data_IF_868565109399
#
_entry.id   IF_868565109399
#
_cell.length_a   1.000
_cell.length_b   1.000
_cell.length_c   1.000
_cell.angle_alpha   90.00
_cell.angle_beta   90.00
_cell.angle_gamma   90.00
#
_symmetry.space_group_name_H-M   'P 1'
#
loop_
_entity.id
_entity.type
_entity.pdbx_description
1 polymer ?
#
# COMPACT_ATOMS: atom_id res chain seq x y z
N UNK A 1 11.80 -5.16 -19.47
CA UNK A 1 10.44 -3.95 -18.28
C UNK A 1 10.24 -5.25 -17.04
N UNK A 2 10.29 -3.79 -16.04
CA UNK A 2 9.63 -5.00 -14.77
C UNK A 2 7.96 -4.70 -15.29
N UNK A 3 7.50 -6.15 -15.24
CA UNK A 3 6.03 -5.98 -15.63
C UNK A 3 5.31 -5.30 -14.14
N UNK A 4 4.24 -4.73 -14.17
CA UNK A 4 3.72 -4.27 -13.23
C UNK A 4 2.72 -5.73 -12.84
N UNK A 5 3.08 -5.97 -11.67
CA UNK A 5 1.85 -6.76 -10.86
C UNK A 5 0.70 -6.18 -10.65
N UNK A 6 -0.52 -6.76 -11.10
CA UNK A 6 -1.82 -6.29 -10.63
C UNK A 6 -2.88 -7.46 -10.06
N UNK A 7 -2.80 -6.71 -8.77
CA UNK A 7 -3.82 -7.16 -7.84
C UNK A 7 -5.38 -7.18 -7.75
N UNK A 8 -6.06 -7.98 -7.79
CA UNK A 8 -7.64 -7.55 -8.02
C UNK A 8 -8.18 -8.13 -6.58
N UNK A 9 -8.68 -7.05 -6.34
CA UNK A 9 -9.41 -7.25 -4.66
C UNK A 9 -11.12 -7.08 -4.75
N UNK A 10 -12.21 -7.33 -3.44
CA UNK A 10 -13.29 -7.06 -4.11
C UNK A 10 -13.52 -5.33 -4.08
N UNK A 11 -12.55 -4.72 -3.85
CA UNK A 11 -12.79 -3.26 -3.18
C UNK A 11 -12.10 -2.04 -4.64
N UNK A 12 -11.21 -2.96 -4.77
CA UNK A 12 -10.33 -2.49 -5.62
C UNK A 12 -9.55 -3.23 -6.79
N UNK A 13 -8.79 -2.59 -8.29
CA UNK A 13 -7.58 -2.96 -9.09
C UNK A 13 -6.53 -2.28 -8.29
N UNK A 14 -5.03 -3.01 -7.71
CA UNK A 14 -4.19 -2.57 -7.72
C UNK A 14 -2.52 -2.55 -8.43
N UNK A 15 -2.04 -1.71 -9.03
CA UNK A 15 -0.92 -2.32 -9.94
C UNK A 15 0.23 -1.39 -8.84
N UNK A 16 1.26 -2.57 -8.96
CA UNK A 16 2.36 -2.36 -8.12
C UNK A 16 3.78 -1.86 -9.26
N UNK A 17 4.23 -1.51 -9.31
CA UNK A 17 5.83 -1.05 -10.29
C UNK A 17 7.07 -1.46 -9.14
N UNK A 18 8.29 -2.16 -9.44
CA UNK A 18 9.34 -2.12 -9.07
C UNK A 18 10.64 -1.28 -9.76
N UNK A 19 10.97 -0.57 -9.19
CA UNK A 19 11.56 0.24 -9.77
C UNK A 19 13.39 -0.24 -9.71
N UNK A 20 13.13 -0.59 -11.41
CA UNK A 20 14.34 -0.77 -12.27
C UNK A 20 15.09 0.20 -13.15
N UNK A 21 14.12 0.73 -14.18
CA UNK A 21 14.41 1.62 -14.99
C UNK A 21 14.41 3.04 -14.39
N UNK A 22 15.26 3.28 -15.72
CA UNK A 22 15.70 4.95 -15.51
C UNK A 22 14.38 5.86 -15.88
N UNK A 23 14.69 7.06 -15.89
CA UNK A 23 13.64 8.07 -16.82
C UNK A 23 13.54 8.02 -18.04
N UNK A 24 14.55 7.79 -18.90
CA UNK A 24 14.38 7.67 -20.61
C UNK A 24 13.46 6.46 -20.42
N UNK A 25 13.43 4.87 -20.02
CA UNK A 25 13.01 4.26 -20.13
C UNK A 25 11.65 4.27 -20.01
N UNK A 26 10.99 5.24 -18.68
CA UNK A 26 10.18 5.34 -18.27
C UNK A 26 9.07 5.83 -19.07
N UNK A 27 9.89 6.77 -19.74
CA UNK A 27 8.90 8.08 -20.15
C UNK A 27 8.62 7.30 -21.77
N UNK A 28 9.67 6.70 -22.32
CA UNK A 28 9.20 5.97 -23.56
C UNK A 28 7.84 4.84 -23.17
N UNK A 29 7.81 4.53 -21.72
CA UNK A 29 6.31 3.19 -21.51
C UNK A 29 5.79 4.22 -21.57
N UNK A 30 5.70 5.32 -20.98
CA UNK A 30 4.47 6.49 -20.38
C UNK A 30 4.07 6.82 -22.32
N UNK A 31 5.22 6.90 -23.20
CA UNK A 31 4.47 7.66 -24.30
C UNK A 31 3.21 8.70 -24.15
N UNK A 32 3.50 9.61 -23.48
CA UNK A 32 2.70 10.73 -23.81
C UNK A 32 3.47 12.38 -22.84
N UNK A 33 3.58 12.93 -24.16
CA UNK A 33 4.53 13.89 -24.26
C UNK A 33 3.96 15.05 -23.34
N UNK A 34 2.89 15.12 -23.15
CA UNK A 34 2.04 16.33 -22.22
C UNK A 34 2.15 15.99 -20.78
N UNK A 35 2.19 14.83 -20.23
CA UNK A 35 2.29 14.34 -19.16
C UNK A 35 3.97 14.69 -18.98
N UNK A 36 4.91 14.09 -19.43
CA UNK A 36 6.25 13.77 -19.40
C UNK A 36 6.29 15.48 -19.04
N UNK A 37 6.51 16.36 -20.31
CA UNK A 37 6.55 18.14 -19.89
C UNK A 37 6.37 18.45 -18.85
N UNK A 38 4.79 18.25 -18.50
CA UNK A 38 4.27 18.62 -16.94
C UNK A 38 5.13 18.15 -16.25
N UNK A 39 5.55 16.80 -15.98
CA UNK A 39 6.33 15.85 -14.52
C UNK A 39 7.86 16.84 -14.74
N UNK A 40 8.20 17.04 -15.35
CA UNK A 40 9.53 17.65 -15.57
C UNK A 40 9.37 19.19 -15.23
N UNK A 41 8.64 19.91 -15.53
CA UNK A 41 8.70 20.82 -15.28
C UNK A 41 8.43 21.52 -13.67
N UNK A 42 7.22 20.31 -13.15
CA UNK A 42 6.42 20.46 -12.24
C UNK A 42 7.72 20.31 -10.88
N UNK A 43 8.59 18.93 -11.29
CA UNK A 43 9.51 17.78 -10.78
C UNK A 43 11.03 18.05 -10.83
N UNK A 44 11.69 19.18 -10.06
CA UNK A 44 13.30 19.12 -10.91
C UNK A 44 14.02 17.73 -10.33
N UNK A 45 13.91 17.22 -9.08
CA UNK A 45 13.61 16.34 -8.09
C UNK A 45 13.80 14.61 -9.41
N UNK A 46 14.63 14.25 -9.40
CA UNK A 46 14.45 12.94 -10.17
C UNK A 46 13.91 11.82 -9.75
N UNK A 47 14.28 11.67 -8.28
CA UNK A 47 13.30 10.67 -7.65
C UNK A 47 12.02 10.62 -8.00
N UNK A 48 11.74 11.84 -7.55
CA UNK A 48 10.15 12.58 -7.88
C UNK A 48 9.54 12.45 -8.91
N UNK A 49 10.56 12.56 -9.96
CA UNK A 49 9.94 12.49 -11.00
C UNK A 49 10.04 10.92 -11.72
N UNK A 50 10.98 10.35 -10.93
CA UNK A 50 10.54 8.15 -11.23
C UNK A 50 8.85 7.95 -10.74
N UNK A 51 8.73 8.48 -9.58
CA UNK A 51 7.80 8.50 -8.69
C UNK A 51 6.48 8.91 -9.60
N UNK A 52 6.62 10.16 -10.28
CA UNK A 52 5.35 10.68 -10.84
C UNK A 52 5.27 10.34 -12.27
N UNK A 53 6.03 9.52 -13.28
CA UNK A 53 6.26 8.61 -14.32
C UNK A 53 5.51 7.30 -13.89
N UNK A 54 6.04 6.55 -12.86
CA UNK A 54 5.62 5.20 -12.59
C UNK A 54 3.82 5.47 -12.27
N UNK A 55 3.78 6.27 -11.45
CA UNK A 55 2.17 6.70 -11.10
C UNK A 55 1.80 6.62 -12.13
N UNK A 56 1.67 7.33 -13.41
CA UNK A 56 1.26 7.37 -14.27
C UNK A 56 1.07 6.28 -15.10
N UNK A 57 2.02 5.59 -15.74
CA UNK A 57 1.99 4.30 -16.08
C UNK A 57 0.90 3.14 -15.44
N UNK A 58 1.33 3.09 -13.96
CA UNK A 58 0.05 2.12 -13.36
C UNK A 58 -1.23 2.26 -13.28
N UNK A 59 -1.56 3.89 -13.71
CA UNK A 59 -3.19 4.42 -13.81
C UNK A 59 -3.23 4.18 -15.27
N UNK A 60 -2.21 4.24 -16.26
CA UNK A 60 -2.55 3.85 -17.56
C UNK A 60 -2.72 2.25 -17.87
N UNK A 61 -2.14 1.78 -17.27
CA UNK A 61 -1.95 0.36 -16.67
C UNK A 61 -3.59 -0.36 -16.50
N UNK A 62 -4.24 0.29 -15.37
CA UNK A 62 -5.28 0.27 -14.42
C UNK A 62 -6.85 0.46 -15.55
N UNK A 63 -6.62 1.47 -15.99
CA UNK A 63 -7.62 2.63 -16.93
C UNK A 63 -7.32 2.12 -18.33
N UNK A 64 -6.52 1.79 -18.90
CA UNK A 64 -6.41 1.72 -20.51
C UNK A 64 -5.61 3.10 -20.81
N UNK A 65 -5.59 4.39 -19.92
CA UNK A 65 -5.61 5.18 -20.56
C UNK A 65 -4.71 6.24 -19.82
N UNK A 66 -3.94 7.42 -20.15
CA UNK A 66 -3.66 7.94 -20.11
C UNK A 66 -3.83 9.06 -18.45
N UNK A 67 -4.03 9.54 -17.55
CA UNK A 67 -4.81 10.67 -16.79
C UNK A 67 -3.83 11.61 -15.73
N UNK A 68 -4.35 12.78 -16.38
CA UNK A 68 -3.73 13.85 -15.66
C UNK A 68 -4.01 13.27 -13.71
N UNK A 69 -2.75 13.43 -12.77
CA UNK A 69 -2.96 13.12 -11.76
C UNK A 69 -2.86 14.55 -10.53
N UNK A 70 -4.20 14.94 -10.15
CA UNK A 70 -4.22 16.03 -9.50
C UNK A 70 -3.98 15.98 -7.98
N UNK A 71 -4.10 16.76 -7.43
CA UNK A 71 -3.97 16.59 -5.69
C UNK A 71 -4.81 18.11 -5.31
N UNK A 72 -5.72 17.33 -4.12
CA UNK A 72 -6.06 17.85 -3.43
C UNK A 72 -5.47 18.93 -2.31
N UNK A 73 -6.23 20.10 -1.90
CA UNK A 73 -5.65 20.83 -0.78
C UNK A 73 -4.52 20.29 0.00
N UNK A 74 -5.07 19.23 0.62
CA UNK A 74 -4.63 18.67 1.52
C UNK A 74 -3.08 17.38 0.89
N UNK A 75 -3.51 17.32 -0.23
CA UNK A 75 -2.33 16.82 -0.87
C UNK A 75 -2.58 15.12 -1.60
N UNK A 76 -3.67 14.98 -0.89
CA UNK A 76 -4.26 13.50 -1.25
C UNK A 76 -4.58 13.42 -3.10
N UNK A 77 -4.18 12.75 -4.05
CA UNK A 77 -3.77 12.38 -5.25
C UNK A 77 -5.57 12.21 -6.00
N UNK A 78 -5.87 13.15 -6.99
CA UNK A 78 -7.00 12.52 -7.62
C UNK A 78 -7.25 12.30 -8.83
N UNK A 79 -8.20 11.91 -9.94
CA UNK A 79 -8.12 11.94 -11.36
C UNK A 79 -9.83 12.33 -11.87
N UNK A 80 -9.49 12.72 -12.60
CA UNK A 80 -10.86 14.04 -13.00
C UNK A 80 -11.99 12.90 -13.61
N UNK A 81 -12.44 11.45 -12.98
CA UNK A 81 -12.91 10.19 -12.81
C UNK A 81 -13.75 10.32 -11.80
N UNK A 82 -14.98 9.67 -11.79
CA UNK A 82 -15.77 8.97 -11.10
C UNK A 82 -15.06 7.68 -10.29
N UNK A 83 -14.16 7.74 -10.01
CA UNK A 83 -13.19 6.99 -9.15
C UNK A 83 -12.38 7.18 -8.01
N UNK A 84 -11.73 6.82 -6.91
CA UNK A 84 -11.09 7.07 -5.95
C UNK A 84 -9.76 6.52 -6.27
N UNK A 85 -8.73 7.09 -5.82
CA UNK A 85 -7.24 6.50 -6.01
C UNK A 85 -6.47 6.72 -4.72
N UNK A 86 -5.31 5.57 -4.66
CA UNK A 86 -4.51 5.84 -3.67
C UNK A 86 -3.04 5.56 -3.94
N UNK A 87 -2.19 6.18 -3.70
CA UNK A 87 -0.62 6.23 -4.30
C UNK A 87 0.17 5.76 -3.10
N UNK A 88 0.87 4.76 -3.51
CA UNK A 88 2.06 4.43 -1.63
C UNK A 88 3.38 4.25 -2.77
N UNK A 89 4.50 4.98 -2.21
CA UNK A 89 5.48 4.34 -2.48
C UNK A 89 6.54 4.32 -1.62
N UNK A 90 7.22 2.84 -1.66
CA UNK A 90 8.43 2.49 -1.03
C UNK A 90 9.85 2.78 -1.94
N UNK A 91 11.04 2.72 -0.84
CA UNK A 91 12.19 3.00 -1.51
C UNK A 91 12.43 1.52 -3.14
N UNK A 92 11.68 0.75 -3.28
CA UNK A 92 12.14 0.19 -3.98
C UNK A 92 10.51 -0.21 -5.38
N UNK A 93 9.55 0.42 -4.45
CA UNK A 93 8.44 -0.06 -5.21
C UNK A 93 7.01 1.01 -5.42
N UNK A 94 5.85 1.16 -6.16
CA UNK A 94 5.49 2.14 -5.96
C UNK A 94 3.68 1.25 -6.05
N UNK A 95 2.90 1.55 -5.77
CA UNK A 95 1.83 1.61 -5.83
C UNK A 95 0.88 1.91 -5.74
N UNK A 96 -0.54 1.83 -6.64
CA UNK A 96 -1.84 2.60 -7.24
C UNK A 96 -2.64 1.95 -6.82
N UNK A 97 -4.17 2.06 -6.35
CA UNK A 97 -5.11 1.55 -6.36
C UNK A 97 -5.93 2.08 -6.78
N UNK A 98 -7.05 1.85 -7.51
CA UNK A 98 -8.32 2.58 -7.96
C UNK A 98 -9.70 2.00 -7.52
N UNK A 99 -10.67 2.33 -7.00
CA UNK A 99 -11.35 1.94 -6.26
C UNK A 99 -12.54 2.69 -6.57
N UNK A 100 -14.15 1.83 -6.75
CA UNK A 100 -15.99 3.01 -6.71
C UNK A 100 -15.52 3.26 -5.78
N UNK A 101 -14.88 3.27 -4.16
CA UNK A 101 -15.34 3.76 -3.01
C UNK A 101 -13.79 4.37 -2.47
N UNK A 102 -14.19 5.36 -1.59
CA UNK A 102 -13.04 6.08 -1.23
C UNK A 102 -12.04 4.16 -0.41
N UNK A 103 -10.44 5.00 -0.70
CA UNK A 103 -9.94 3.61 -0.33
C UNK A 103 -8.83 4.31 0.02
N UNK A 104 -7.55 3.32 0.45
CA UNK A 104 -6.05 3.74 0.73
C UNK A 104 -5.12 2.78 0.65
N UNK A 105 -4.05 2.55 0.77
CA UNK A 105 -3.42 1.69 0.43
C UNK A 105 -2.11 2.19 1.10
N UNK A 106 -1.14 1.48 1.34
CA UNK A 106 0.40 1.89 2.31
C UNK A 106 1.12 0.55 1.88
N UNK A 107 2.23 0.94 1.30
CA UNK A 107 3.31 -0.09 1.03
C UNK A 107 4.81 0.32 1.58
N UNK A 108 5.03 0.17 2.61
CA UNK A 108 6.18 -0.26 3.47
C UNK A 108 7.03 -1.04 3.10
N UNK A 109 8.30 -1.03 3.92
CA UNK A 109 9.78 -1.75 3.99
C UNK A 109 9.84 -2.01 5.31
N UNK A 110 9.69 -3.28 5.79
CA UNK A 110 9.78 -3.54 7.18
C UNK A 110 11.43 -3.23 7.70
N UNK A 111 11.41 -1.96 8.22
CA UNK A 111 12.26 -1.17 8.62
C UNK A 111 12.17 -1.51 10.45
N UNK A 112 13.44 -1.45 11.29
CA UNK A 112 13.74 -1.52 12.48
C UNK A 112 13.20 -0.04 13.21
N UNK A 113 12.98 1.06 12.52
CA UNK A 113 12.27 2.59 12.68
C UNK A 113 11.16 2.47 13.51
N UNK A 114 10.33 1.62 12.64
CA UNK A 114 9.10 1.71 12.98
C UNK A 114 8.75 0.88 14.34
N UNK A 115 9.59 -0.12 14.40
CA UNK A 115 9.70 -0.48 16.24
C UNK A 115 9.90 0.92 17.28
N UNK A 116 11.28 1.00 16.68
CA UNK A 116 11.54 2.47 17.43
C UNK A 116 10.91 3.37 17.75
N UNK A 117 10.14 3.59 16.74
CA UNK A 117 8.90 5.01 16.90
C UNK A 117 7.52 4.30 17.05
N UNK A 118 7.17 3.11 18.17
CA UNK A 118 6.31 2.64 18.01
C UNK A 118 5.24 3.16 19.07
N UNK A 119 5.63 3.52 20.14
CA UNK A 119 4.80 4.89 21.35
C UNK A 119 4.61 5.95 20.68
N UNK A 120 4.99 6.64 19.91
CA UNK A 120 4.26 7.65 18.86
C UNK A 120 2.89 7.29 18.05
N UNK A 121 2.82 6.32 17.86
CA UNK A 121 1.43 5.56 16.83
C UNK A 121 0.83 4.88 17.47
N UNK A 122 1.29 3.92 18.56
CA UNK A 122 0.29 2.93 18.63
C UNK A 122 -0.62 3.17 20.42
N UNK A 123 -1.71 2.64 20.47
CA UNK A 123 -2.59 2.49 21.42
C UNK A 123 -1.83 1.15 22.42
N UNK A 124 -2.00 1.39 24.05
CA UNK A 124 -2.04 0.44 24.75
C UNK A 124 -2.00 -0.93 24.56
N UNK A 125 -3.14 -1.20 23.59
CA UNK A 125 -3.26 -2.67 23.13
C UNK A 125 -2.93 -3.10 22.15
N UNK A 126 -2.63 -2.13 20.92
CA UNK A 126 -1.35 -2.23 20.03
C UNK A 126 0.11 -2.57 20.52
N UNK A 127 0.87 -1.99 21.36
CA UNK A 127 1.77 -2.13 22.24
C UNK A 127 1.79 -3.50 22.33
N UNK A 128 0.66 -3.83 23.51
CA UNK A 128 0.98 -5.48 24.36
C UNK A 128 1.13 -6.52 22.88
N UNK A 129 0.16 -6.08 21.92
CA UNK A 129 0.09 -7.16 20.74
C UNK A 129 1.45 -7.18 20.17
N UNK A 130 2.17 -6.13 20.00
CA UNK A 130 3.25 -6.23 19.50
C UNK A 130 4.25 -6.64 20.48
N UNK A 131 4.51 -6.50 21.82
CA UNK A 131 5.13 -6.87 22.96
C UNK A 131 5.28 -8.63 22.88
N UNK A 132 4.17 -9.14 22.66
CA UNK A 132 3.54 -10.84 22.61
C UNK A 132 3.73 -11.28 21.43
N UNK A 133 4.60 -10.81 20.66
CA UNK A 133 4.66 -11.36 19.25
C UNK A 133 6.14 -11.54 19.37
N UNK A 134 6.39 -12.85 18.78
CA UNK A 134 7.65 -13.39 18.15
C UNK A 134 8.28 -12.36 16.92
N UNK A 135 7.70 -11.66 16.33
CA UNK A 135 8.03 -11.01 15.42
C UNK A 135 7.97 -9.51 16.07
N UNK A 136 8.22 -8.67 16.75
CA UNK A 136 8.04 -7.72 17.02
C UNK A 136 7.88 -6.39 15.67
N UNK A 137 9.07 -6.46 14.71
CA UNK A 137 9.37 -5.67 13.81
C UNK A 137 8.28 -5.89 12.66
N UNK A 138 8.02 -7.35 12.23
CA UNK A 138 6.73 -7.00 11.45
C UNK A 138 5.37 -6.86 11.65
N UNK A 139 4.96 -7.10 13.00
CA UNK A 139 3.59 -6.38 13.52
C UNK A 139 3.74 -4.98 14.18
N UNK A 140 5.12 -4.18 14.14
CA UNK A 140 4.89 -2.84 14.24
C UNK A 140 4.97 -2.34 12.65
N UNK A 141 5.56 -3.00 11.70
CA UNK A 141 5.41 -2.19 10.84
C UNK A 141 3.91 -2.57 9.93
N UNK A 142 3.03 -3.63 10.11
CA UNK A 142 1.51 -4.26 9.95
C UNK A 142 0.83 -2.66 10.81
N UNK A 143 1.07 -2.61 11.93
CA UNK A 143 0.26 -1.20 12.69
C UNK A 143 0.82 -0.27 11.87
N UNK A 144 1.78 0.65 12.02
CA UNK A 144 1.71 1.44 10.97
C UNK A 144 1.33 1.51 9.87
N UNK A 145 1.81 0.58 8.77
CA UNK A 145 1.01 0.47 7.32
C UNK A 145 -0.42 0.68 7.42
N UNK A 146 -1.05 0.11 8.36
CA UNK A 146 -2.45 -0.10 8.37
C UNK A 146 -2.99 1.52 8.90
N UNK A 147 -2.18 2.11 9.82
CA UNK A 147 -2.91 3.36 10.02
C UNK A 147 -2.31 4.54 9.11
N UNK A 148 -1.47 4.69 8.37
CA UNK A 148 -1.30 5.02 6.91
C UNK A 148 -2.27 5.26 6.24
N UNK A 149 -2.52 3.68 5.75
CA UNK A 149 -3.81 3.39 4.90
C UNK A 149 -5.14 3.89 5.46
N UNK A 150 -5.35 4.17 6.87
CA UNK A 150 -6.41 4.40 7.08
C UNK A 150 -6.29 6.26 7.56
N UNK A 151 -5.33 6.64 7.37
CA UNK A 151 -5.28 7.68 6.91
C UNK A 151 -5.40 8.11 5.72
N UNK A 152 -5.34 7.43 4.79
CA UNK A 152 -5.09 8.05 3.32
C UNK A 152 -6.32 7.51 2.95
N UNK A 153 -7.24 6.83 3.24
CA UNK A 153 -8.57 6.66 3.00
C UNK A 153 -9.52 7.72 4.23
N UNK A 154 -8.96 7.74 5.13
CA UNK A 154 -9.75 9.30 5.63
C UNK A 154 -10.17 10.75 5.29
N UNK A 155 -8.64 10.75 4.28
CA UNK A 155 -8.43 12.10 3.80
C UNK A 155 -9.20 13.62 4.92
N UNK A 156 -8.65 13.46 5.68
CA UNK A 156 -8.47 14.11 7.37
C UNK A 156 -7.28 14.75 7.54
N UNK A 157 -6.65 16.26 7.11
CA UNK A 157 -5.33 16.65 8.22
C UNK A 157 -5.93 16.96 9.85
N UNK A 158 -4.69 16.46 10.03
CA UNK A 158 -4.22 16.26 11.76
C UNK A 158 -4.52 14.98 12.33
N UNK A 159 -4.91 14.02 11.55
CA UNK A 159 -5.68 12.94 12.30
C UNK A 159 -4.59 12.55 13.26
N UNK A 160 -4.43 12.16 14.59
CA UNK A 160 -4.45 11.37 15.34
C UNK A 160 -3.95 9.79 15.81
N UNK A 161 -2.87 9.17 15.56
CA UNK A 161 -2.65 7.74 15.18
C UNK A 161 -2.83 7.19 16.36
N UNK A 162 -2.69 7.61 17.55
CA UNK A 162 -2.62 7.09 18.63
C UNK A 162 -3.98 7.13 19.30
N UNK A 163 -4.64 8.37 18.86
CA UNK A 163 -6.01 8.04 19.77
C UNK A 163 -7.09 8.00 19.02
N UNK A 164 -7.42 7.78 17.31
CA UNK A 164 -8.21 7.94 15.95
C UNK A 164 -8.22 6.43 15.70
N UNK A 165 -6.85 6.11 15.67
CA UNK A 165 -7.02 4.70 14.64
C UNK A 165 -6.52 3.26 15.81
N UNK A 166 -7.55 2.54 15.95
CA UNK A 166 -7.47 1.17 16.49
C UNK A 166 -7.30 -0.01 15.71
N UNK A 167 -5.91 -1.05 15.48
CA UNK A 167 -6.00 -2.46 14.92
C UNK A 167 -6.01 -3.11 16.10
N UNK A 168 -7.15 -3.58 15.51
CA UNK A 168 -7.48 -5.11 16.27
C UNK A 168 -6.58 -6.24 16.32
N UNK A 169 -5.89 -6.98 17.45
CA UNK A 169 -4.90 -7.40 16.90
C UNK A 169 -5.20 -8.96 16.17
N UNK A 170 -4.32 -9.43 15.18
CA UNK A 170 -5.19 -10.58 14.22
C UNK A 170 -3.41 -11.83 14.66
N UNK A 171 -3.80 -12.79 13.71
CA UNK A 171 -2.18 -13.44 13.59
C UNK A 171 -1.94 -13.49 11.65
N UNK A 172 -1.05 -13.05 11.96
CA UNK A 172 -0.36 -12.72 10.11
C UNK A 172 -0.30 -13.45 9.19
N UNK A 173 0.20 -14.75 10.33
CA UNK A 173 0.52 -16.35 9.97
C UNK A 173 -0.58 -16.95 9.50
N UNK A 174 -1.81 -16.69 9.90
CA UNK A 174 -3.06 -17.60 10.07
C UNK A 174 -4.37 -16.32 9.01
N UNK A 175 -3.89 -15.20 9.09
CA UNK A 175 -5.15 -14.23 8.59
C UNK A 175 -4.44 -13.31 7.62
N UNK A 176 -4.86 -12.82 6.47
CA UNK A 176 -4.74 -11.64 5.93
C UNK A 176 -5.59 -10.79 5.92
N UNK A 177 -6.92 -10.78 6.35
CA UNK A 177 -8.48 -9.99 6.71
C UNK A 177 -8.10 -9.47 8.15
N UNK A 178 -8.21 -8.29 8.45
CA UNK A 178 -8.54 -7.60 9.83
C UNK A 178 -9.50 -6.65 10.23
N UNK A 179 -9.32 -6.30 11.37
CA UNK A 179 -10.40 -5.33 11.61
C UNK A 179 -9.56 -3.75 12.39
N UNK A 180 -10.10 -2.94 11.92
CA UNK A 180 -9.29 -1.33 12.75
C UNK A 180 -10.70 -0.70 13.05
N UNK A 181 -10.23 0.00 13.76
CA UNK A 181 -11.29 1.17 14.32
C UNK A 181 -11.00 2.33 14.12
N UNK A 182 -11.35 3.29 13.42
CA UNK A 182 -11.21 4.37 13.16
C UNK A 182 -11.96 5.56 13.56
N UNK A 183 -12.27 5.99 14.40
CA UNK A 183 -13.19 7.06 15.44
C UNK A 183 -14.40 6.31 15.68
N UNK A 184 -14.63 4.92 16.11
CA UNK A 184 -15.72 4.14 16.88
C UNK A 184 -16.12 3.58 15.91
N UNK A 185 -15.97 3.72 13.86
CA UNK A 185 -16.21 3.03 12.79
C UNK A 185 -15.33 2.06 12.69
N UNK A 186 -16.04 0.88 12.20
CA UNK A 186 -15.09 -0.49 12.11
C UNK A 186 -14.81 -0.40 10.62
N UNK A 187 -13.46 -0.74 10.28
CA UNK A 187 -13.24 -0.32 9.02
C UNK A 187 -12.02 -1.89 8.44
N UNK A 188 -12.60 -2.02 7.41
CA UNK A 188 -11.61 -3.70 7.11
C UNK A 188 -10.58 -3.26 6.44
N UNK A 189 -9.77 -4.21 6.58
CA UNK A 189 -8.11 -4.03 6.32
C UNK A 189 -7.57 -5.55 5.30
N UNK A 190 -6.91 -5.31 4.80
CA UNK A 190 -6.41 -6.81 3.87
C UNK A 190 -4.49 -6.43 4.35
N UNK A 191 -4.09 -7.20 4.45
CA UNK A 191 -3.20 -7.58 4.06
C UNK A 191 -2.26 -8.19 2.94
N UNK A 192 -2.00 -7.52 1.94
CA UNK A 192 -1.33 -8.32 1.07
C UNK A 192 0.05 -8.64 1.17
N UNK A 193 0.62 -9.67 1.64
CA UNK A 193 2.04 -9.96 1.96
C UNK A 193 2.63 -10.78 0.37
N UNK A 194 3.56 -9.54 -0.14
CA UNK A 194 4.33 -10.60 -1.39
C UNK A 194 5.53 -11.38 -0.99
N UNK A 195 5.34 -12.16 -0.62
CA UNK A 195 6.43 -13.53 -0.98
C UNK A 195 5.44 -14.41 -2.15
N UNK A 196 6.40 -14.12 -3.49
CA UNK A 196 6.26 -14.72 -4.80
C UNK A 196 4.94 -15.64 -4.62
N UNK A 197 3.91 -15.19 -5.72
CA UNK A 197 2.55 -15.90 -6.11
C UNK A 197 1.52 -15.88 -5.14
N UNK A 198 0.47 -15.03 -6.06
CA UNK A 198 -1.01 -14.58 -5.55
C UNK A 198 -1.68 -14.85 -6.65
N UNK A 199 -2.12 -16.11 -6.29
CA UNK A 199 -3.09 -16.59 -7.31
C UNK A 199 -4.26 -17.22 -6.68
N UNK A 200 -5.47 -16.97 -7.14
CA UNK A 200 -6.91 -17.29 -6.33
C UNK A 200 -7.36 -17.07 -5.40
N UNK A 201 -8.87 -15.93 -5.91
CA UNK A 201 -9.78 -15.73 -5.19
C UNK A 201 -10.37 -16.89 -5.08
N UNK A 202 -11.20 -17.00 -3.66
CA UNK A 202 -12.26 -17.54 -3.02
C UNK A 202 -12.50 -19.13 -3.63
N UNK A 203 -12.05 -19.98 -3.69
CA UNK A 203 -12.92 -21.07 -3.58
C UNK A 203 -11.82 -22.25 -3.08
N UNK A 204 -10.46 -22.04 -2.29
CA UNK A 204 -9.57 -23.52 -1.71
C UNK A 204 -9.57 -23.33 -0.11
N UNK A 205 -10.88 -23.28 0.44
CA UNK A 205 -10.66 -24.25 1.85
C UNK A 205 -10.76 -26.03 1.71
N UNK A 206 -9.54 -26.77 1.79
CA UNK A 206 -9.02 -27.80 2.46
C UNK A 206 -7.66 -27.56 2.23
N UNK A 207 -6.59 -27.81 4.14
CA UNK A 207 -5.61 -28.48 4.34
C UNK A 207 -4.31 -27.51 3.70
N UNK A 208 -4.48 -25.89 4.60
CA UNK A 208 -3.60 -24.92 4.71
C UNK A 208 -2.78 -25.25 6.40
N UNK A 209 -3.01 -26.69 6.71
CA UNK A 209 -2.13 -26.88 8.03
C UNK A 209 -0.76 -27.85 8.21
N UNK A 210 -0.43 -28.11 6.78
CA UNK A 210 0.90 -28.75 7.01
C UNK A 210 2.19 -28.34 5.87
N UNK A 211 1.64 -27.67 4.66
CA UNK A 211 2.70 -27.46 3.47
C UNK A 211 3.90 -26.34 3.65
N UNK A 212 2.59 -25.12 4.16
CA UNK A 212 3.66 -23.82 3.86
C UNK A 212 4.79 -23.64 4.79
N UNK A 213 4.56 -23.67 6.29
CA UNK A 213 5.94 -23.91 7.20
C UNK A 213 7.05 -24.09 7.05
N UNK A 214 7.18 -25.25 6.31
CA UNK A 214 8.13 -26.35 6.47
C UNK A 214 9.48 -25.75 5.42
N UNK A 215 9.34 -25.60 4.39
CA UNK A 215 10.58 -25.26 3.63
C UNK A 215 10.93 -23.50 3.13
N UNK A 216 10.17 -22.41 4.06
CA UNK A 216 10.71 -21.56 3.51
C UNK A 216 12.18 -20.73 4.68
N UNK A 217 13.03 -20.38 4.45
CA UNK A 217 14.07 -20.03 4.86
C UNK A 217 13.89 -18.50 5.45
N UNK A 218 13.45 -18.07 6.47
CA UNK A 218 13.17 -16.65 7.05
C UNK A 218 14.27 -15.69 6.63
N UNK A 219 14.18 -15.10 5.48
CA UNK A 219 15.35 -14.15 4.82
C UNK A 219 14.35 -13.94 3.50
N UNK A 220 14.15 -12.68 3.84
CA UNK A 220 13.50 -11.54 2.75
C UNK A 220 12.14 -11.79 2.15
N UNK A 221 11.23 -11.17 3.09
CA UNK A 221 10.02 -9.92 2.62
C UNK A 221 10.28 -8.69 2.82
N UNK A 222 10.35 -8.19 2.20
CA UNK A 222 11.17 -6.55 2.10
C UNK A 222 9.49 -5.37 1.90
N UNK A 223 8.89 -5.87 1.10
CA UNK A 223 7.60 -4.74 1.50
C UNK A 223 6.40 -5.63 1.92
N UNK A 224 5.37 -4.49 3.02
CA UNK A 224 4.37 -5.38 2.76
C UNK A 224 3.64 -4.28 1.97
N UNK A 225 2.42 -4.55 1.37
CA UNK A 225 1.34 -3.86 0.55
C UNK A 225 -0.10 -4.23 1.77
N UNK A 226 -0.43 -2.67 2.25
CA UNK A 226 -1.88 -2.80 2.69
C UNK A 226 -2.73 -2.21 2.29
N UNK A 227 -4.15 -2.88 2.19
CA UNK A 227 -5.18 -2.29 1.14
C UNK A 227 -6.25 -2.17 2.71
N UNK A 228 -7.03 -0.96 2.86
CA UNK A 228 -7.71 -0.44 3.07
C UNK A 228 -8.97 -0.11 2.86
N UNK A 229 -10.08 -0.31 2.64
CA UNK A 229 -11.36 -0.23 2.06
C UNK A 229 -12.66 0.15 2.80
N UNK A 230 -13.63 0.55 2.36
CA UNK A 230 -15.00 1.03 3.08
C UNK A 230 -15.36 -0.16 2.60
#
# INVERSE_FOLDING_TARGET
MALAEVIKTECADIAIWHKAETIEELKEVLNDNDIINNIEILYSNPKRQTEQLISHILIKHLLGQVKEIKHQQNGAPYIDEEKYISISHSRKSIAVAISEKPIGIDLEEIDRKQYSLLKKFTTPNEQLWVESSNDKQLISAIIWSAKEAIYKLANIEGLLFESEIEITPFNPDEECNFKAFYRGKVVNCQLLVNEHTFVESAHARQSLSKLILSSLNRRFVSCQLLVVSC
#
